data_IF_744608506138
#
_entry.id   IF_744608506138
#
_cell.length_a   1.000
_cell.length_b   1.000
_cell.length_c   1.000
_cell.angle_alpha   90.00
_cell.angle_beta   90.00
_cell.angle_gamma   90.00
#
_symmetry.space_group_name_H-M   'P 1'
#
loop_
_entity.id
_entity.type
_entity.pdbx_description
1 polymer ?
#
# COMPACT_ATOMS: atom_id res chain seq x y z
N UNK A 1 -4.30 -8.30 -20.03
CA UNK A 1 -4.69 -7.29 -19.30
C UNK A 1 -3.78 -6.41 -19.45
N UNK A 2 -4.64 -5.16 -19.35
CA UNK A 2 -3.53 -3.37 -19.71
C UNK A 2 -3.54 -2.60 -18.06
N UNK A 3 -2.57 -2.53 -17.71
CA UNK A 3 -2.77 -1.80 -16.56
C UNK A 3 -1.78 0.05 -16.34
N UNK A 4 -2.66 1.09 -16.10
CA UNK A 4 -2.35 2.20 -16.11
C UNK A 4 -2.19 2.68 -14.67
N UNK A 5 -1.31 3.99 -14.84
CA UNK A 5 -0.44 3.88 -13.45
C UNK A 5 -0.05 2.93 -12.21
N UNK A 6 0.49 1.73 -13.26
CA UNK A 6 0.65 0.58 -12.56
C UNK A 6 1.34 0.20 -11.41
N UNK A 7 1.57 1.38 -10.81
CA UNK A 7 2.68 1.05 -9.33
C UNK A 7 3.41 -0.05 -9.40
N UNK A 8 3.83 -0.48 -8.66
CA UNK A 8 4.44 -2.08 -8.88
C UNK A 8 3.52 -3.29 -8.90
N UNK A 9 2.55 -2.90 -9.26
CA UNK A 9 1.32 -3.98 -10.26
C UNK A 9 0.66 -4.66 -9.29
N UNK A 10 -0.05 -4.37 -8.04
CA UNK A 10 -0.96 -4.99 -6.94
C UNK A 10 -2.06 -5.62 -8.20
N UNK A 11 -2.46 -4.62 -9.23
CA UNK A 11 -4.06 -5.15 -10.09
C UNK A 11 -3.39 -6.32 -10.67
N UNK A 12 -2.05 -6.81 -10.86
CA UNK A 12 -1.49 -8.23 -11.70
C UNK A 12 -1.63 -9.12 -10.35
N UNK A 13 -1.00 -8.72 -9.27
CA UNK A 13 -1.28 -9.78 -7.83
C UNK A 13 -2.38 -10.15 -7.93
N UNK A 14 -3.75 -9.17 -7.53
CA UNK A 14 -4.82 -9.31 -7.78
C UNK A 14 -5.43 -10.44 -8.73
N UNK A 15 -5.29 -10.18 -9.90
CA UNK A 15 -5.80 -11.47 -10.81
C UNK A 15 -4.91 -12.34 -10.32
N UNK A 16 -3.70 -12.60 -10.58
CA UNK A 16 -3.19 -14.16 -10.49
C UNK A 16 -3.56 -14.57 -9.07
N UNK A 17 -3.97 -14.08 -8.52
CA UNK A 17 -3.96 -14.58 -7.05
C UNK A 17 -5.78 -15.40 -7.05
N UNK A 18 -6.45 -14.20 -7.61
CA UNK A 18 -7.87 -14.36 -8.05
C UNK A 18 -8.04 -15.90 -9.00
N UNK A 19 -7.25 -16.03 -10.18
CA UNK A 19 -7.50 -17.31 -10.96
C UNK A 19 -6.51 -18.38 -10.68
N UNK A 20 -6.24 -18.33 -9.95
CA UNK A 20 -5.83 -19.56 -8.45
C UNK A 20 -6.84 -20.51 -8.14
N UNK A 21 -7.73 -19.27 -7.75
CA UNK A 21 -9.04 -20.05 -7.54
C UNK A 21 -10.02 -21.01 -8.44
N UNK A 22 -9.83 -20.96 -9.67
CA UNK A 22 -10.21 -21.58 -10.99
C UNK A 22 -9.31 -22.78 -11.46
N UNK A 23 -8.67 -23.71 -10.84
CA UNK A 23 -8.19 -24.49 -10.97
C UNK A 23 -7.84 -24.55 -12.62
N UNK A 24 -6.57 -24.04 -13.59
CA UNK A 24 -5.92 -23.71 -14.41
C UNK A 24 -7.03 -23.47 -15.31
N UNK A 25 -7.87 -23.01 -15.23
CA UNK A 25 -9.17 -22.88 -15.89
C UNK A 25 -9.03 -21.66 -17.15
N UNK A 26 -8.22 -20.53 -16.57
CA UNK A 26 -7.75 -19.63 -16.60
C UNK A 26 -5.84 -19.20 -16.40
N UNK A 27 -5.57 -18.31 -17.68
CA UNK A 27 -4.42 -18.04 -17.78
C UNK A 27 -3.98 -16.33 -17.47
N UNK A 28 -3.16 -16.01 -17.39
CA UNK A 28 -3.03 -14.55 -16.89
C UNK A 28 -1.91 -13.91 -18.18
N UNK A 29 -2.21 -12.60 -18.71
CA UNK A 29 -0.97 -12.35 -19.54
C UNK A 29 -1.23 -10.74 -19.57
N UNK A 30 -0.41 -10.27 -18.84
CA UNK A 30 -0.05 -8.68 -19.04
C UNK A 30 0.38 -7.90 -20.36
N UNK A 31 -0.43 -7.21 -20.87
CA UNK A 31 -0.24 -7.17 -22.14
C UNK A 31 0.51 -5.56 -22.74
N UNK A 32 0.64 -4.94 -21.71
CA UNK A 32 0.96 -3.99 -21.21
C UNK A 32 1.18 -2.93 -19.59
N UNK A 33 1.83 -2.22 -19.73
CA UNK A 33 1.32 -1.37 -18.41
C UNK A 33 2.15 0.03 -18.57
N UNK A 34 1.94 0.91 -17.72
CA UNK A 34 2.42 2.40 -17.65
C UNK A 34 2.07 2.81 -16.27
N UNK A 35 3.54 3.40 -15.99
CA UNK A 35 3.72 4.45 -14.78
C UNK A 35 5.19 5.27 -15.45
N UNK A 36 5.10 6.77 -15.08
CA UNK A 36 5.46 7.41 -15.08
C UNK A 36 7.22 7.96 -14.53
N UNK A 37 6.94 7.28 -13.06
CA UNK A 37 7.93 7.01 -12.57
C UNK A 37 9.17 5.93 -12.62
N UNK A 38 10.08 6.29 -12.95
CA UNK A 38 11.03 5.28 -13.42
C UNK A 38 11.74 4.30 -11.61
N UNK A 39 11.35 5.19 -10.78
CA UNK A 39 11.69 4.27 -9.56
C UNK A 39 10.43 2.90 -8.98
N UNK A 40 9.31 3.64 -9.93
CA UNK A 40 7.90 2.46 -9.95
C UNK A 40 8.15 1.58 -11.01
N UNK A 41 9.01 1.99 -12.50
CA UNK A 41 9.34 1.07 -13.35
C UNK A 41 10.39 0.14 -12.77
N UNK A 42 11.11 0.57 -11.88
CA UNK A 42 12.11 -0.60 -11.56
C UNK A 42 11.36 -2.09 -10.15
N UNK A 43 10.81 -1.25 -9.14
CA UNK A 43 9.67 -2.04 -8.19
C UNK A 43 8.96 -2.98 -9.36
N UNK A 44 8.31 -2.67 -10.77
CA UNK A 44 7.29 -3.49 -11.07
C UNK A 44 8.52 -4.22 -12.10
N UNK A 45 9.46 -4.24 -12.65
CA UNK A 45 10.14 -4.96 -13.36
C UNK A 45 11.05 -5.96 -12.59
N UNK A 46 11.28 -5.57 -11.55
CA UNK A 46 11.54 -6.92 -10.29
C UNK A 46 10.40 -7.41 -9.45
N UNK A 47 9.31 -7.11 -9.58
CA UNK A 47 8.19 -7.89 -9.10
C UNK A 47 7.60 -8.95 -10.51
N UNK A 48 7.86 -8.24 -11.89
CA UNK A 48 7.26 -9.20 -13.29
C UNK A 48 8.09 -8.90 -14.06
N UNK A 49 9.57 -9.45 -14.06
CA UNK A 49 10.64 -9.50 -14.87
C UNK A 49 10.19 -9.91 -16.04
N UNK A 50 9.21 -10.74 -16.14
CA UNK A 50 8.74 -11.41 -17.63
C UNK A 50 8.06 -10.23 -18.34
N UNK A 51 7.45 -9.13 -17.77
CA UNK A 51 6.64 -8.15 -19.03
C UNK A 51 7.46 -6.94 -18.75
N UNK A 52 8.60 -6.69 -18.52
CA UNK A 52 9.76 -5.48 -18.04
C UNK A 52 9.58 -4.72 -19.26
N UNK A 53 9.76 -5.88 -20.61
CA UNK A 53 9.64 -4.75 -22.20
C UNK A 53 8.30 -4.20 -22.23
N UNK A 54 7.34 -4.40 -21.38
CA UNK A 54 6.01 -4.05 -22.16
C UNK A 54 5.33 -2.71 -21.41
N UNK A 55 6.36 -1.89 -20.91
CA UNK A 55 6.43 -0.57 -20.39
C UNK A 55 5.82 0.26 -21.30
N UNK A 56 4.60 1.29 -21.14
CA UNK A 56 4.25 2.46 -21.52
C UNK A 56 4.91 3.44 -20.70
N UNK A 57 6.02 4.00 -20.61
CA UNK A 57 5.97 5.18 -19.60
C UNK A 57 5.37 6.14 -18.99
N UNK A 58 4.92 7.31 -20.17
CA UNK A 58 4.06 8.18 -20.55
C UNK A 58 2.39 7.58 -21.19
N UNK A 59 1.41 7.50 -20.01
CA UNK A 59 0.04 7.33 -20.93
C UNK A 59 -0.23 8.16 -21.84
N UNK A 60 0.34 9.41 -21.71
CA UNK A 60 -0.70 10.82 -22.53
C UNK A 60 0.48 9.94 -24.01
N UNK A 61 1.27 9.34 -24.40
CA UNK A 61 2.24 9.16 -25.71
C UNK A 61 1.66 7.58 -26.23
N UNK A 62 0.87 7.06 -25.48
CA UNK A 62 0.59 5.46 -26.20
C UNK A 62 -0.14 5.71 -26.77
N UNK A 63 0.54 4.90 -27.93
CA UNK A 63 -0.14 4.86 -29.18
C UNK A 63 -1.08 3.64 -29.38
N UNK A 64 -2.46 3.74 -29.09
CA UNK A 64 -3.06 2.68 -28.93
C UNK A 64 -3.67 1.70 -29.78
N UNK A 65 -3.35 2.33 -31.18
CA UNK A 65 -3.22 1.37 -32.59
C UNK A 65 -2.36 0.34 -32.46
N UNK A 66 -1.19 0.60 -32.05
CA UNK A 66 0.50 -0.27 -31.76
C UNK A 66 -0.33 -1.27 -31.00
N UNK A 67 -1.15 -0.88 -29.87
CA UNK A 67 -1.03 -2.12 -28.69
C UNK A 67 -1.99 -3.49 -29.09
N UNK A 68 -1.19 -4.53 -28.73
CA UNK A 68 -2.79 -5.67 -28.86
C UNK A 68 -4.04 -5.30 -27.87
N UNK A 69 -4.96 -6.16 -28.59
CA UNK A 69 -6.08 -6.34 -27.65
C UNK A 69 -5.88 -6.68 -26.12
N UNK A 70 -7.08 -6.52 -25.47
CA UNK A 70 -7.13 -6.88 -24.38
C UNK A 70 -8.23 -6.91 -23.68
N UNK A 71 -8.51 -7.77 -22.03
CA UNK A 71 -9.89 -7.78 -22.00
C UNK A 71 -10.66 -6.71 -20.29
N UNK A 72 -9.30 -6.61 -20.26
CA UNK A 72 -9.47 -5.92 -18.27
C UNK A 72 -8.48 -4.75 -18.76
N UNK A 73 -8.91 -3.77 -18.87
CA UNK A 73 -8.07 -2.36 -18.31
C UNK A 73 -8.11 -2.01 -16.77
N UNK A 74 -7.02 -1.60 -16.41
CA UNK A 74 -6.90 -1.61 -14.93
C UNK A 74 -6.76 0.09 -14.97
N UNK A 75 -7.05 0.81 -14.00
CA UNK A 75 -6.38 2.04 -13.96
C UNK A 75 -6.82 2.43 -12.70
N UNK A 76 -5.66 3.17 -12.00
CA UNK A 76 -5.63 4.57 -10.83
C UNK A 76 -5.01 5.67 -10.63
N UNK A 77 -6.01 6.35 -11.45
CA UNK A 77 -5.30 7.50 -11.86
C UNK A 77 -4.39 8.65 -10.50
N UNK A 78 -3.57 9.20 -10.21
CA UNK A 78 -3.19 10.38 -9.12
C UNK A 78 -4.26 10.93 -8.64
N UNK A 79 -4.04 10.06 -6.99
CA UNK A 79 -5.22 10.95 -6.64
C UNK A 79 -5.06 12.06 -5.52
N UNK A 80 -3.81 12.84 -5.96
CA UNK A 80 -3.39 14.25 -5.05
C UNK A 80 -4.44 15.18 -4.90
N UNK A 81 -5.16 15.26 -5.75
CA UNK A 81 -5.82 16.43 -6.33
C UNK A 81 -7.40 16.33 -5.83
N UNK A 82 -7.77 14.96 -5.68
CA UNK A 82 -9.28 14.34 -5.19
C UNK A 82 -9.22 14.13 -3.59
N UNK A 83 -8.25 13.76 -3.48
CA UNK A 83 -8.28 13.33 -1.94
C UNK A 83 -7.69 14.23 -0.92
N UNK A 84 -8.93 13.55 0.50
CA UNK A 84 -9.09 14.61 1.79
C UNK A 84 -7.60 14.83 1.62
N UNK A 85 -6.62 14.22 1.89
CA UNK A 85 -5.32 14.43 2.28
C UNK A 85 -4.27 15.24 1.52
N UNK A 86 -4.84 15.61 -0.22
CA UNK A 86 -4.49 16.32 -1.17
C UNK A 86 -5.19 17.90 -0.94
N UNK A 87 -4.28 18.22 -2.18
CA UNK A 87 -4.76 19.57 -2.74
C UNK A 87 -6.33 20.40 -2.73
N UNK A 88 -7.34 18.99 -3.23
CA UNK A 88 -8.97 18.58 -3.24
C UNK A 88 -9.52 19.93 -4.30
N UNK A 89 -8.18 20.23 -5.47
CA UNK A 89 -8.43 20.51 -6.61
C UNK A 89 -9.34 20.06 -7.78
N UNK A 90 -9.48 18.78 -7.53
CA UNK A 90 -10.32 18.01 -8.15
C UNK A 90 -9.40 17.37 -9.45
N UNK A 91 -10.84 16.51 -10.46
CA UNK A 91 -9.98 16.21 -11.54
C UNK A 91 -10.43 16.13 -12.91
N UNK A 92 -11.19 17.82 -12.84
CA UNK A 92 -11.81 18.00 -14.71
C UNK A 92 -10.89 17.93 -15.50
N UNK A 93 -11.86 17.58 -16.24
CA UNK A 93 -11.20 17.38 -17.72
C UNK A 93 -10.08 18.68 -18.42
N UNK A 94 -9.06 18.61 -18.78
CA UNK A 94 -8.11 19.96 -19.09
C UNK A 94 -7.67 20.97 -18.13
N UNK A 95 -8.16 20.78 -16.11
CA UNK A 95 -7.52 20.82 -15.55
C UNK A 95 -6.39 21.54 -15.38
N UNK A 96 -5.34 20.50 -15.84
CA UNK A 96 -3.97 20.04 -16.18
C UNK A 96 -3.52 19.93 -14.34
N UNK A 97 -4.54 19.16 -14.06
CA UNK A 97 -4.20 18.79 -12.34
C UNK A 97 -3.69 16.98 -12.96
N UNK A 98 -2.68 16.88 -11.98
CA UNK A 98 -2.33 15.37 -11.87
C UNK A 98 -3.37 14.20 -11.74
N UNK A 99 -4.71 14.27 -11.18
CA UNK A 99 -6.21 13.89 -11.14
C UNK A 99 -6.64 13.61 -12.23
N UNK A 100 -6.99 14.67 -13.38
CA UNK A 100 -7.68 14.86 -14.56
C UNK A 100 -6.40 14.21 -15.50
N UNK A 101 -5.77 13.33 -15.25
CA UNK A 101 -4.74 12.44 -16.04
C UNK A 101 -5.60 10.92 -16.17
N UNK A 102 -6.81 11.10 -15.33
CA UNK A 102 -7.88 9.57 -15.59
C UNK A 102 -8.49 9.99 -17.05
N UNK A 103 -8.69 11.04 -17.37
CA UNK A 103 -8.85 11.31 -19.23
C UNK A 103 -8.39 11.13 -20.03
N UNK A 104 -7.35 10.50 -20.32
CA UNK A 104 -6.15 10.02 -20.86
C UNK A 104 -6.89 8.55 -21.09
N UNK A 105 -7.34 8.02 -19.81
CA UNK A 105 -7.96 6.34 -19.81
C UNK A 105 -8.75 6.40 -20.85
N UNK A 106 -9.93 7.62 -21.57
CA UNK A 106 -10.35 7.76 -22.52
C UNK A 106 -9.72 7.48 -23.91
N UNK A 107 -8.74 7.29 -24.31
CA UNK A 107 -8.43 7.47 -25.18
C UNK A 107 -8.39 6.08 -25.79
N UNK A 108 -7.93 4.97 -24.41
CA UNK A 108 -7.96 3.24 -24.49
C UNK A 108 -9.29 3.42 -24.77
N UNK A 109 -10.21 3.36 -24.20
CA UNK A 109 -11.37 3.09 -23.98
C UNK A 109 -12.12 3.20 -25.44
N UNK A 110 -11.93 4.55 -26.53
CA UNK A 110 -12.55 4.55 -27.28
C UNK A 110 -11.62 3.52 -28.43
N UNK A 111 -10.24 3.14 -28.51
CA UNK A 111 -9.07 2.38 -29.09
C UNK A 111 -9.74 0.90 -28.91
N UNK A 112 -9.73 0.56 -27.90
CA UNK A 112 -9.27 -0.62 -27.34
C UNK A 112 -11.03 -1.47 -27.11
N UNK A 113 -11.67 -0.28 -26.60
CA UNK A 113 -12.99 -1.53 -26.48
C UNK A 113 -12.72 -2.46 -25.45
N UNK A 114 -12.14 -2.74 -24.28
CA UNK A 114 -11.86 -3.80 -23.52
C UNK A 114 -13.38 -4.37 -22.97
N UNK A 115 -13.38 -5.60 -22.70
CA UNK A 115 -14.74 -6.08 -22.15
C UNK A 115 -15.10 -5.67 -20.42
N UNK A 116 -14.06 -5.01 -19.81
CA UNK A 116 -13.93 -4.65 -18.17
C UNK A 116 -13.20 -3.96 -18.49
N UNK A 117 -13.01 -2.75 -17.64
CA UNK A 117 -13.01 -1.26 -17.27
C UNK A 117 -12.52 -1.68 -15.92
N UNK A 118 -11.72 -1.04 -14.64
CA UNK A 118 -11.54 -1.23 -12.97
C UNK A 118 -10.83 -0.09 -12.93
N UNK A 119 -11.74 0.74 -12.21
CA UNK A 119 -11.12 1.85 -11.90
C UNK A 119 -11.00 1.84 -9.98
N UNK A 120 -9.74 1.60 -9.61
CA UNK A 120 -9.31 2.42 -8.05
C UNK A 120 -9.57 3.60 -8.01
N UNK A 121 -9.85 3.98 -6.58
CA UNK A 121 -9.18 5.48 -6.47
C UNK A 121 -9.55 5.92 -4.50
N UNK A 122 -9.08 6.62 -4.17
CA UNK A 122 -9.39 7.21 -2.99
C UNK A 122 -10.92 7.39 -2.51
N UNK A 123 -11.27 7.04 -1.72
CA UNK A 123 -12.83 7.78 -1.10
C UNK A 123 -13.35 8.97 -1.27
N UNK A 124 -12.66 9.80 -1.67
CA UNK A 124 -12.80 11.16 -1.93
C UNK A 124 -12.67 11.63 -3.51
N UNK A 125 -12.93 10.95 -4.26
CA UNK A 125 -13.92 10.78 -5.27
C UNK A 125 -15.15 10.92 -5.03
N UNK A 126 -15.94 10.46 -4.19
CA UNK A 126 -17.39 10.47 -3.86
C UNK A 126 -17.62 11.33 -3.01
N UNK A 127 -16.54 12.41 -2.38
CA UNK A 127 -16.71 13.27 -2.04
C UNK A 127 -18.18 14.23 -2.74
N UNK A 128 -18.57 15.91 -1.63
CA UNK A 128 -19.54 16.50 -2.59
C UNK A 128 -18.69 17.57 -3.51
N UNK A 129 -17.61 18.14 -3.22
CA UNK A 129 -16.37 18.47 -4.71
C UNK A 129 -16.29 17.86 -5.59
N UNK A 130 -15.94 16.79 -5.63
CA UNK A 130 -15.39 15.78 -6.96
C UNK A 130 -16.41 14.94 -7.45
N UNK A 131 -18.12 15.19 -7.10
CA UNK A 131 -19.07 14.26 -7.33
C UNK A 131 -19.03 14.76 -8.67
N UNK A 132 -19.61 16.03 -9.02
CA UNK A 132 -19.07 16.22 -10.17
C UNK A 132 -18.69 15.79 -11.63
N UNK A 133 -17.44 15.72 -10.92
CA UNK A 133 -16.20 15.09 -11.50
C UNK A 133 -16.43 13.84 -11.97
N UNK A 134 -16.68 12.68 -11.16
CA UNK A 134 -16.80 11.21 -11.40
C UNK A 134 -17.99 11.03 -11.91
N UNK A 135 -19.30 11.88 -11.64
CA UNK A 135 -20.36 11.36 -12.23
C UNK A 135 -19.95 11.96 -14.00
N UNK A 136 -19.23 12.76 -14.23
CA UNK A 136 -19.14 13.26 -15.63
C UNK A 136 -18.00 11.94 -16.11
N UNK A 137 -17.51 11.54 -15.76
CA UNK A 137 -16.46 10.43 -15.73
C UNK A 137 -17.25 9.12 -16.23
N UNK A 138 -18.20 9.10 -15.37
CA UNK A 138 -19.19 7.84 -15.25
C UNK A 138 -20.15 7.73 -16.39
N UNK A 139 -20.20 8.74 -16.76
CA UNK A 139 -21.28 9.04 -18.31
C UNK A 139 -20.24 9.16 -19.63
N UNK A 140 -18.88 9.63 -19.14
CA UNK A 140 -18.09 9.12 -20.29
C UNK A 140 -18.17 7.66 -20.56
N UNK A 141 -17.86 7.02 -19.60
CA UNK A 141 -17.49 5.51 -19.44
C UNK A 141 -19.01 4.78 -20.31
N UNK A 142 -19.97 5.30 -19.59
CA UNK A 142 -21.54 4.87 -20.35
C UNK A 142 -21.88 5.00 -21.61
N UNK A 143 -21.51 6.08 -22.43
CA UNK A 143 -21.01 6.55 -24.01
C UNK A 143 -20.29 5.15 -24.81
N UNK A 144 -19.48 4.87 -24.00
CA UNK A 144 -19.11 3.77 -25.31
C UNK A 144 -19.43 2.52 -24.46
N UNK A 145 -20.97 2.40 -24.09
CA UNK A 145 -21.76 1.28 -24.39
C UNK A 145 -21.31 0.43 -22.81
N UNK A 146 -20.73 1.04 -21.44
CA UNK A 146 -20.58 0.13 -20.71
C UNK A 146 -21.02 0.92 -19.41
N UNK A 147 -21.85 -0.40 -18.50
CA UNK A 147 -22.80 -0.41 -17.67
C UNK A 147 -22.04 -0.49 -16.01
N UNK A 148 -21.61 0.67 -15.13
CA UNK A 148 -21.13 0.21 -14.21
C UNK A 148 -21.27 0.56 -12.79
N UNK A 149 -20.63 -0.16 -12.51
CA UNK A 149 -21.09 -0.26 -10.82
C UNK A 149 -20.16 0.25 -9.66
N UNK A 150 -20.18 0.61 -8.60
CA UNK A 150 -19.22 1.61 -7.81
C UNK A 150 -19.56 0.85 -6.31
N UNK A 151 -18.39 1.04 -5.63
CA UNK A 151 -18.76 0.52 -4.03
C UNK A 151 -17.11 0.99 -3.45
N UNK A 152 -17.23 1.59 -2.02
CA UNK A 152 -16.40 2.31 -1.24
C UNK A 152 -15.78 0.47 -0.63
N UNK A 153 -15.20 -0.46 -0.91
CA UNK A 153 -14.45 -1.59 -0.12
C UNK A 153 -13.24 -0.93 1.17
N UNK A 154 -13.43 -2.05 2.23
CA UNK A 154 -12.38 -1.34 2.96
C UNK A 154 -11.56 -3.04 3.10
N UNK A 155 -10.25 -3.02 3.20
CA UNK A 155 -8.88 -4.09 3.07
C UNK A 155 -9.34 -5.13 4.64
N UNK A 156 -9.92 -4.48 5.45
CA UNK A 156 -10.02 -5.16 6.76
C UNK A 156 -10.97 -6.17 6.29
N UNK A 157 -12.15 -5.59 5.11
CA UNK A 157 -13.20 -6.56 5.09
C UNK A 157 -12.73 -7.74 3.82
N UNK A 158 -11.53 -7.92 3.47
CA UNK A 158 -10.97 -8.55 2.72
C UNK A 158 -9.80 -9.54 3.22
N UNK A 159 -9.58 -9.68 4.60
CA UNK A 159 -8.22 -10.00 5.32
C UNK A 159 -7.50 -9.80 5.55
N UNK A 160 -7.08 -8.40 5.29
CA UNK A 160 -5.83 -7.48 5.58
C UNK A 160 -6.08 -6.29 6.81
N UNK A 161 -5.59 -6.31 8.07
CA UNK A 161 -5.96 -5.93 9.43
C UNK A 161 -5.44 -4.44 9.03
N UNK A 162 -5.72 -3.47 8.24
CA UNK A 162 -5.71 -2.47 7.73
C UNK A 162 -6.80 -1.62 7.67
N UNK A 163 -7.44 -0.46 7.81
CA UNK A 163 -8.81 0.28 7.73
C UNK A 163 -8.38 1.40 6.30
N UNK A 164 -7.81 0.32 5.48
CA UNK A 164 -7.69 1.55 4.23
C UNK A 164 -9.06 1.32 3.17
N UNK A 165 -9.44 2.43 3.10
CA UNK A 165 -11.06 2.27 2.14
C UNK A 165 -10.69 2.86 0.93
N UNK A 166 -10.95 2.22 0.01
CA UNK A 166 -10.60 2.65 -1.51
C UNK A 166 -12.24 2.67 -2.21
N UNK A 167 -12.67 3.61 -3.26
CA UNK A 167 -13.43 3.36 -4.26
C UNK A 167 -13.37 2.49 -5.36
N UNK A 168 -14.07 1.28 -5.78
CA UNK A 168 -13.54 0.78 -6.83
C UNK A 168 -14.69 0.91 -7.39
N UNK A 169 -14.82 0.90 -9.38
CA UNK A 169 -15.85 0.99 -10.09
C UNK A 169 -15.03 -0.24 -10.98
N UNK A 170 -16.21 -1.16 -11.01
CA UNK A 170 -16.35 -1.96 -12.40
C UNK A 170 -17.47 -1.63 -13.43
N UNK A 171 -16.95 -1.40 -14.56
CA UNK A 171 -17.50 -1.30 -15.50
C UNK A 171 -17.49 -2.77 -16.75
N UNK A 172 -18.38 -2.83 -17.30
CA UNK A 172 -18.75 -4.32 -18.36
C UNK A 172 -19.34 -3.08 -19.65
N UNK A 173 -18.73 -4.07 -20.44
CA UNK A 173 -19.34 -3.25 -21.68
C UNK A 173 -20.27 -4.22 -22.43
N UNK A 174 -21.36 -3.70 -23.16
CA UNK A 174 -22.74 -4.42 -22.99
C UNK A 174 -22.54 -4.66 -24.76
N UNK A 175 -22.08 -6.39 -24.79
CA UNK A 175 -22.78 -6.85 -26.49
C UNK A 175 -24.06 -7.10 -26.66
N UNK A 176 -24.88 -6.68 -26.92
CA UNK A 176 -26.32 -7.62 -27.25
C UNK A 176 -27.16 -7.76 -25.96
N UNK A 177 -27.79 -8.12 -25.78
CA UNK A 177 -28.77 -9.03 -24.38
C UNK A 177 -28.19 -9.29 -23.23
N UNK A 178 -26.88 -9.19 -22.86
CA UNK A 178 -26.17 -9.27 -22.01
C UNK A 178 -26.87 -9.37 -20.85
N UNK A 179 -26.65 -10.14 -19.63
CA UNK A 179 -26.93 -9.75 -17.68
C UNK A 179 -25.76 -8.48 -17.68
N UNK A 180 -26.22 -7.30 -16.97
CA UNK A 180 -25.78 -6.17 -16.69
C UNK A 180 -25.76 -6.43 -14.75
N UNK A 181 -26.08 -7.63 -14.47
CA UNK A 181 -26.00 -7.58 -12.94
C UNK A 181 -24.80 -8.10 -12.39
N UNK A 182 -24.00 -7.05 -11.76
CA UNK A 182 -22.92 -7.19 -11.23
C UNK A 182 -22.60 -7.30 -9.43
N UNK A 183 -22.81 -8.57 -8.82
CA UNK A 183 -22.74 -8.61 -7.11
C UNK A 183 -21.02 -8.65 -6.73
N UNK A 184 -21.22 -7.25 -6.04
CA UNK A 184 -19.87 -7.46 -4.94
C UNK A 184 -19.74 -8.36 -4.23
N UNK A 185 -18.32 -8.74 -4.31
CA UNK A 185 -17.65 -10.28 -3.27
C UNK A 185 -18.26 -9.82 -1.98
N UNK A 186 -18.49 -10.91 -1.27
CA UNK A 186 -19.09 -11.18 0.34
C UNK A 186 -17.26 -10.58 1.04
N UNK A 187 -17.66 -9.81 2.01
CA UNK A 187 -16.71 -9.85 3.17
C UNK A 187 -16.68 -10.92 3.55
N UNK A 188 -15.13 -10.89 4.39
CA UNK A 188 -14.59 -11.85 4.99
C UNK A 188 -14.37 -11.92 6.42
N UNK A 189 -14.66 -12.34 7.43
CA UNK A 189 -14.07 -12.06 8.56
C UNK A 189 -12.64 -12.40 8.72
N UNK A 190 -11.74 -10.96 9.42
CA UNK A 190 -10.76 -10.72 9.58
C UNK A 190 -10.55 -11.68 10.84
N UNK A 191 -9.41 -12.69 10.48
CA UNK A 191 -8.49 -13.98 10.74
C UNK A 191 -7.26 -13.63 11.55
N UNK A 192 -7.00 -12.99 10.60
CA UNK A 192 -5.16 -12.48 11.63
C UNK A 192 -5.51 -11.17 11.84
N UNK A 193 -3.75 -10.75 12.97
CA UNK A 193 -3.83 -10.15 13.63
C UNK A 193 -2.83 -8.78 13.19
N UNK A 194 -2.31 -7.86 13.41
CA UNK A 194 -1.32 -6.87 13.09
C UNK A 194 -0.54 -7.18 13.36
N UNK A 195 -0.05 -7.82 14.20
CA UNK A 195 1.12 -8.01 14.56
C UNK A 195 1.72 -10.09 13.81
N UNK A 196 0.70 -10.65 13.40
CA UNK A 196 1.25 -11.64 12.53
C UNK A 196 1.72 -11.47 11.04
N UNK A 197 1.66 -10.17 11.24
CA UNK A 197 2.40 -9.45 9.38
C UNK A 197 3.93 -8.51 9.86
N UNK A 198 4.06 -8.89 11.47
CA UNK A 198 5.70 -8.48 11.32
C UNK A 198 6.84 -8.97 11.64
N UNK A 199 8.09 -8.65 10.87
CA UNK A 199 8.82 -9.47 10.53
C UNK A 199 9.79 -9.85 12.39
N UNK A 200 10.23 -11.41 11.79
CA UNK A 200 10.61 -11.42 13.78
C UNK A 200 12.17 -11.00 14.17
N UNK A 201 13.16 -10.88 12.79
CA UNK A 201 14.51 -9.69 12.40
C UNK A 201 14.54 -8.27 11.93
N UNK A 202 15.06 -7.90 12.83
CA UNK A 202 14.52 -5.67 12.01
C UNK A 202 15.76 -5.75 12.29
N UNK A 203 16.23 -4.58 11.29
CA UNK A 203 17.70 -3.67 11.09
C UNK A 203 17.49 -2.27 12.40
N UNK A 204 18.53 -2.67 13.24
CA UNK A 204 18.90 -1.11 14.44
C UNK A 204 18.05 0.30 13.85
N UNK A 205 18.03 0.32 11.96
CA UNK A 205 17.94 1.54 11.67
C UNK A 205 16.80 2.20 12.12
N UNK A 206 15.76 0.81 11.92
CA UNK A 206 14.51 0.83 11.97
C UNK A 206 13.61 1.60 13.59
N UNK A 207 14.71 1.09 14.35
CA UNK A 207 14.21 1.69 16.22
C UNK A 207 14.10 3.35 15.98
N UNK A 208 14.10 4.04 17.38
CA UNK A 208 13.92 4.82 17.68
C UNK A 208 14.98 5.42 18.55
N UNK A 209 15.85 6.37 18.74
CA UNK A 209 16.52 6.45 19.78
C UNK A 209 15.92 6.59 21.33
N UNK A 210 16.36 6.44 22.01
CA UNK A 210 15.92 6.83 23.39
C UNK A 210 15.45 7.54 23.64
N UNK A 211 15.99 9.13 23.20
CA UNK A 211 15.50 10.48 23.08
C UNK A 211 14.07 10.39 22.54
N UNK A 212 13.97 10.15 21.34
CA UNK A 212 12.56 10.22 20.42
C UNK A 212 11.52 9.05 21.29
N UNK A 213 12.15 7.99 22.20
CA UNK A 213 10.85 7.13 22.34
C UNK A 213 10.60 7.62 23.71
N UNK A 214 11.25 7.76 24.25
CA UNK A 214 11.00 8.57 26.09
C UNK A 214 9.89 9.56 25.28
N UNK A 215 10.32 10.52 24.65
CA UNK A 215 9.36 11.67 24.37
C UNK A 215 8.01 11.17 23.68
N UNK A 216 8.11 10.19 23.04
CA UNK A 216 7.01 9.11 22.43
C UNK A 216 5.95 8.79 23.88
N UNK A 217 6.61 8.53 24.81
CA UNK A 217 5.79 8.44 25.46
C UNK A 217 5.90 8.74 26.54
N UNK A 218 6.16 9.77 26.62
CA UNK A 218 5.71 11.32 26.99
C UNK A 218 5.03 12.08 26.94
N UNK A 219 4.49 12.20 25.76
CA UNK A 219 3.24 12.91 24.61
C UNK A 219 2.28 12.18 25.33
N UNK A 220 2.32 10.56 25.02
CA UNK A 220 1.02 9.88 24.99
C UNK A 220 0.78 9.51 26.69
N UNK A 221 1.72 9.66 27.28
CA UNK A 221 1.33 9.79 29.27
C UNK A 221 0.39 11.28 29.50
N UNK A 222 1.09 12.22 28.79
CA UNK A 222 0.88 13.52 29.21
C UNK A 222 -0.11 14.51 28.73
N UNK A 223 -0.42 13.94 27.34
CA UNK A 223 -1.77 14.42 26.67
C UNK A 223 -2.30 15.50 26.85
N UNK A 224 -1.80 16.59 27.41
CA UNK A 224 -2.44 17.86 27.81
C UNK A 224 -2.36 18.81 26.82
N UNK A 225 -2.99 19.88 26.12
CA UNK A 225 -2.98 21.54 25.33
C UNK A 225 -1.73 21.84 26.08
N UNK A 226 -0.65 22.27 25.27
CA UNK A 226 0.53 22.82 26.19
C UNK A 226 1.44 21.91 26.42
N UNK A 227 1.40 20.81 26.56
CA UNK A 227 2.52 20.42 27.39
C UNK A 227 4.03 20.20 26.46
N UNK A 228 4.48 20.50 27.61
CA UNK A 228 6.30 20.72 27.09
C UNK A 228 7.33 19.72 27.73
N UNK A 229 7.67 18.41 27.27
CA UNK A 229 8.40 17.79 28.13
C UNK A 229 9.60 17.93 28.55
N UNK A 230 10.47 18.14 29.57
CA UNK A 230 10.92 18.60 30.37
C UNK A 230 12.60 17.62 30.19
N UNK A 231 13.14 17.79 30.29
CA UNK A 231 14.91 17.50 30.00
C UNK A 231 15.82 17.44 30.87
N UNK A 232 16.64 16.50 31.65
CA UNK A 232 17.97 16.23 32.14
C UNK A 232 19.04 16.27 31.44
N UNK A 233 19.93 17.37 31.69
CA UNK A 233 20.92 17.18 30.10
C UNK A 233 22.09 17.27 30.67
N UNK A 234 21.94 15.95 32.02
CA UNK A 234 23.38 15.95 32.79
C UNK A 234 23.73 14.24 32.56
N UNK A 235 23.21 13.27 31.55
CA UNK A 235 23.39 12.23 31.72
C UNK A 235 23.48 11.59 30.32
N UNK A 236 25.10 11.18 29.93
CA UNK A 236 25.27 10.78 28.36
C UNK A 236 25.27 9.07 28.70
N UNK A 237 24.14 8.78 27.94
CA UNK A 237 23.72 7.43 27.24
C UNK A 237 23.81 7.09 26.17
N UNK A 238 23.80 6.22 25.50
CA UNK A 238 23.71 5.38 24.31
C UNK A 238 22.63 5.92 23.62
N UNK A 239 22.64 6.66 22.39
CA UNK A 239 21.10 6.95 21.61
C UNK A 239 20.50 5.60 20.79
N UNK A 240 21.12 4.87 21.47
CA UNK A 240 20.28 3.66 20.48
C UNK A 240 20.46 2.79 21.73
N UNK A 241 19.27 1.84 22.05
CA UNK A 241 19.34 0.28 22.76
C UNK A 241 20.05 -0.30 21.16
N UNK A 242 20.76 -0.97 20.92
CA UNK A 242 21.33 -2.16 19.74
C UNK A 242 20.80 -3.42 19.84
N UNK A 243 20.06 -3.87 19.11
CA UNK A 243 19.44 -5.62 19.71
C UNK A 243 20.58 -6.66 19.86
N UNK A 244 21.89 -6.21 19.69
CA UNK A 244 23.37 -6.89 20.17
C UNK A 244 23.28 -6.82 21.65
N UNK A 245 22.24 -5.29 22.16
CA UNK A 245 22.25 -5.58 23.83
C UNK A 245 21.38 -6.12 24.53
N UNK A 246 20.26 -6.90 23.62
CA UNK A 246 19.13 -7.36 24.51
C UNK A 246 19.52 -8.85 23.90
N UNK A 247 18.97 -10.00 24.84
CA UNK A 247 18.72 -11.49 24.59
C UNK A 247 17.42 -11.52 24.27
N UNK A 248 16.14 -11.57 24.50
CA UNK A 248 14.67 -12.11 24.06
C UNK A 248 14.00 -10.95 23.56
N UNK A 249 13.09 -11.21 23.03
CA UNK A 249 11.93 -10.55 22.83
C UNK A 249 10.96 -10.94 23.66
N UNK A 250 10.24 -10.28 24.82
CA UNK A 250 9.67 -10.78 25.85
C UNK A 250 7.77 -10.32 24.91
N UNK A 251 7.75 -9.68 24.54
CA UNK A 251 6.40 -9.14 23.60
C UNK A 251 6.33 -7.89 23.21
N UNK A 252 5.56 -8.34 21.71
CA UNK A 252 5.49 -7.29 20.94
C UNK A 252 3.82 -7.20 20.85
N UNK A 253 3.80 -5.71 20.41
CA UNK A 253 2.25 -4.80 20.11
C UNK A 253 2.38 -3.86 19.01
N UNK A 254 1.47 -3.33 18.13
CA UNK A 254 1.36 -2.25 17.63
C UNK A 254 0.64 -1.31 17.89
N UNK A 255 1.05 0.12 17.78
CA UNK A 255 0.48 1.63 18.36
C UNK A 255 0.57 2.23 17.87
N UNK A 256 -0.19 3.09 17.44
CA UNK A 256 -1.92 3.03 17.67
C UNK A 256 -2.62 1.67 17.22
N UNK A 257 -3.69 1.34 17.37
CA UNK A 257 -4.57 0.59 16.47
C UNK A 257 -6.02 1.25 16.12
N UNK A 258 -6.85 0.83 15.72
CA UNK A 258 -8.70 1.61 15.31
C UNK A 258 -9.39 0.77 16.59
N UNK A 259 -10.44 0.91 16.66
CA UNK A 259 -11.39 0.59 17.76
C UNK A 259 -11.62 -1.31 17.11
N UNK A 260 -11.55 -1.13 15.94
CA UNK A 260 -11.80 -2.66 15.73
C UNK A 260 -10.51 -3.55 15.53
N UNK A 261 -9.04 -3.13 15.81
CA UNK A 261 -7.62 -4.36 15.98
C UNK A 261 -7.36 -3.57 14.74
N UNK A 262 -7.60 -3.14 13.68
CA UNK A 262 -6.71 -2.60 12.27
C UNK A 262 -5.83 -1.67 12.72
N UNK A 263 -4.69 -1.89 11.94
CA UNK A 263 -3.98 -0.38 11.53
C UNK A 263 -4.43 0.57 10.90
N UNK A 264 -4.64 1.97 10.68
CA UNK A 264 -4.73 2.87 10.43
C UNK A 264 -4.00 3.07 8.26
N UNK A 265 -4.81 3.37 7.81
CA UNK A 265 -3.86 3.39 6.14
C UNK A 265 -3.08 3.93 6.66
N UNK A 266 -1.95 3.22 5.61
CA UNK A 266 -0.64 3.24 5.28
C UNK A 266 -0.58 4.54 4.45
N UNK A 267 0.18 5.31 4.98
CA UNK A 267 0.65 6.64 4.12
C UNK A 267 1.82 6.44 3.43
N UNK A 268 2.12 7.37 2.09
CA UNK A 268 3.21 7.40 1.42
C UNK A 268 4.49 7.95 2.13
N UNK A 269 4.31 8.17 3.37
CA UNK A 269 4.77 9.06 4.80
C UNK A 269 5.09 8.07 5.57
N UNK A 270 4.69 7.02 5.68
CA UNK A 270 4.84 6.33 6.83
C UNK A 270 6.42 5.80 7.88
N UNK A 271 6.98 5.71 6.28
CA UNK A 271 8.77 6.02 6.51
C UNK A 271 9.45 7.17 7.18
N UNK A 272 8.54 8.31 7.37
CA UNK A 272 9.36 9.86 7.89
C UNK A 272 10.40 9.34 8.82
N UNK A 273 11.27 10.47 8.65
CA UNK A 273 12.61 10.41 9.62
C UNK A 273 12.66 10.82 11.20
N UNK A 274 11.96 11.23 11.54
CA UNK A 274 11.48 11.40 12.96
C UNK A 274 10.13 11.15 13.54
N UNK A 275 10.05 10.96 15.02
CA UNK A 275 8.23 10.89 15.99
C UNK A 275 7.90 11.94 16.02
N UNK A 276 8.75 12.67 15.72
CA UNK A 276 8.31 14.68 16.17
C UNK A 276 7.78 14.42 14.54
N UNK A 277 7.84 14.35 13.60
CA UNK A 277 6.93 13.98 12.13
C UNK A 277 6.16 13.74 12.37
N UNK A 278 6.53 11.96 13.24
CA UNK A 278 5.13 11.09 13.37
C UNK A 278 4.31 11.49 13.97
N UNK A 279 4.39 12.44 14.93
CA UNK A 279 3.32 13.37 15.82
C UNK A 279 2.78 14.74 15.24
N UNK A 280 3.39 15.06 14.38
CA UNK A 280 3.26 16.80 14.15
C UNK A 280 2.27 16.48 12.70
N UNK A 281 1.01 16.96 12.39
CA UNK A 281 0.34 17.10 11.56
C UNK A 281 -0.48 16.27 10.51
N UNK A 282 -1.56 15.92 11.04
CA UNK A 282 -2.50 14.84 10.21
C UNK A 282 -1.73 13.56 9.75
N UNK A 283 -0.76 12.95 10.34
CA UNK A 283 0.01 11.74 9.97
C UNK A 283 0.07 10.93 11.06
N UNK A 284 -0.84 11.42 12.42
CA UNK A 284 -0.65 10.79 13.75
C UNK A 284 -0.58 9.46 13.80
N UNK A 285 -1.35 8.91 12.89
CA UNK A 285 -2.15 7.60 13.08
C UNK A 285 -0.75 6.20 12.38
N UNK A 286 -0.27 6.97 11.96
CA UNK A 286 1.29 5.87 11.42
C UNK A 286 1.29 4.59 12.71
N UNK A 287 0.72 3.57 12.52
CA UNK A 287 1.64 2.47 13.30
C UNK A 287 2.86 2.04 13.13
N UNK A 288 3.49 1.55 14.51
CA UNK A 288 5.06 1.49 15.26
C UNK A 288 4.52 -0.01 16.04
N UNK A 289 5.65 -0.61 16.09
CA UNK A 289 5.61 -1.60 16.75
C UNK A 289 6.62 -0.85 18.33
N UNK A 290 5.87 -1.73 19.11
CA UNK A 290 6.13 -1.85 20.78
C UNK A 290 6.98 -2.78 20.99
N UNK A 291 7.73 -3.43 21.22
CA UNK A 291 8.48 -4.06 21.95
C UNK A 291 9.07 -4.35 23.28
N UNK A 292 8.91 -4.94 24.09
CA UNK A 292 9.26 -5.21 25.30
C UNK A 292 10.61 -6.60 25.12
N UNK A 293 11.61 -5.97 25.78
CA UNK A 293 12.72 -7.05 25.61
C UNK A 293 13.73 -7.21 26.82
N UNK A 294 14.38 -8.38 27.23
CA UNK A 294 14.75 -8.43 28.01
C UNK A 294 16.68 -8.28 27.56
N UNK A 295 17.22 -7.63 28.74
CA UNK A 295 18.60 -7.59 28.45
C UNK A 295 19.55 -7.20 29.79
N UNK A 296 20.29 -6.74 29.43
CA UNK A 296 22.01 -6.32 31.17
C UNK A 296 21.06 -5.51 31.82
N UNK A 297 20.96 -5.40 33.34
CA UNK A 297 20.58 -4.89 33.99
C UNK A 297 21.25 -3.07 34.20
N UNK A 298 22.62 -3.31 33.76
CA UNK A 298 23.14 -2.47 34.18
C UNK A 298 23.11 -1.15 32.23
N UNK A 299 22.25 -1.66 31.46
CA UNK A 299 21.75 -0.84 30.43
C UNK A 299 20.73 0.58 30.92
N UNK A 300 21.40 1.69 31.22
CA UNK A 300 20.57 2.84 31.34
C UNK A 300 19.85 3.82 30.41
N UNK A 301 18.47 3.57 30.11
CA UNK A 301 18.06 4.50 29.07
C UNK A 301 18.35 6.03 29.71
N UNK A 302 18.07 6.81 28.44
CA UNK A 302 18.54 8.30 28.31
C UNK A 302 17.56 9.12 28.35
N UNK A 303 17.53 10.45 28.91
CA UNK A 303 16.35 11.55 29.09
C UNK A 303 16.72 12.79 28.04
N UNK A 304 15.41 13.63 28.10
CA UNK A 304 15.33 13.85 26.34
C UNK A 304 15.25 15.66 26.05
N UNK A 305 15.12 15.82 24.96
CA UNK A 305 15.03 17.89 24.63
C UNK A 305 13.46 17.89 24.31
N UNK A 306 12.98 19.01 24.25
CA UNK A 306 12.05 19.61 24.13
C UNK A 306 10.78 19.49 22.90
N UNK A 307 9.67 18.72 23.14
CA UNK A 307 9.25 18.77 21.58
C UNK A 307 7.58 18.86 22.33
N UNK A 308 7.07 19.99 21.30
CA UNK A 308 5.66 20.07 21.48
C UNK A 308 4.16 19.78 20.78
N UNK A 309 3.52 18.74 21.13
CA UNK A 309 2.59 17.82 20.07
C UNK A 309 1.92 19.08 19.91
N UNK A 310 1.02 18.80 18.59
CA UNK A 310 0.01 19.54 18.05
C UNK A 310 -1.43 19.26 18.71
N UNK A 311 -2.32 20.30 18.82
CA UNK A 311 -3.35 19.70 19.20
C UNK A 311 -3.94 18.47 19.14
N UNK A 312 -3.99 18.43 17.53
CA UNK A 312 -5.20 17.11 17.13
C UNK A 312 -3.97 15.75 17.37
N UNK A 313 -2.85 16.18 17.22
CA UNK A 313 -1.65 14.74 18.47
C UNK A 313 -2.29 14.42 19.32
N UNK A 314 -2.75 15.20 20.57
CA UNK A 314 -3.18 14.95 21.76
C UNK A 314 -4.47 14.31 21.75
N UNK A 315 -5.37 15.09 20.92
CA UNK A 315 -6.72 14.03 20.82
C UNK A 315 -6.26 13.40 20.43
N UNK A 316 -5.70 12.88 19.42
CA UNK A 316 -6.00 11.01 19.10
C UNK A 316 -4.80 10.61 19.55
N UNK A 317 -4.31 10.67 20.45
CA UNK A 317 -3.91 9.87 21.53
C UNK A 317 -4.34 9.40 22.37
N UNK A 318 -5.24 10.42 23.11
CA UNK A 318 -6.01 10.04 24.33
C UNK A 318 -7.64 9.67 23.30
N UNK A 319 -7.91 9.18 22.47
CA UNK A 319 -9.17 8.43 21.57
C UNK A 319 -8.11 7.30 21.31
N UNK A 320 -7.16 6.84 21.33
CA UNK A 320 -6.74 5.08 20.95
C UNK A 320 -7.23 3.91 21.88
N UNK A 321 -7.65 3.25 21.21
CA UNK A 321 -8.26 2.28 22.07
C UNK A 321 -7.31 1.45 22.45
N UNK A 322 -6.05 1.14 22.37
CA UNK A 322 -5.16 0.83 23.13
C UNK A 322 -4.08 1.47 24.19
N UNK A 323 -4.45 3.02 24.06
CA UNK A 323 -3.49 3.65 24.78
C UNK A 323 -3.35 3.26 26.58
N UNK A 324 -4.37 2.39 27.00
CA UNK A 324 -4.34 1.74 28.09
C UNK A 324 -3.01 0.74 28.53
N UNK A 325 -3.06 -0.02 27.42
CA UNK A 325 -2.44 -1.38 27.23
C UNK A 325 -1.24 -0.45 26.66
N UNK A 326 -0.73 0.16 26.15
CA UNK A 326 0.68 1.22 25.62
C UNK A 326 1.17 1.20 27.29
N UNK A 327 0.08 2.66 28.00
CA UNK A 327 1.10 2.78 29.34
C UNK A 327 0.87 1.69 30.47
N UNK A 328 0.27 0.35 30.52
CA UNK A 328 0.24 -0.39 31.28
C UNK A 328 1.55 -1.75 31.08
N UNK A 329 1.86 -1.26 29.77
CA UNK A 329 3.18 -2.24 29.58
C UNK A 329 4.75 -1.23 30.12
N UNK A 330 4.12 0.66 29.39
CA UNK A 330 5.35 1.25 30.22
C UNK A 330 5.69 1.44 31.80
N UNK A 331 4.72 0.93 32.75
CA UNK A 331 4.84 1.28 33.88
C UNK A 331 4.84 -0.26 34.66
N UNK A 332 4.69 -1.22 33.75
CA UNK A 332 4.93 -2.79 34.04
C UNK A 332 6.41 -3.28 34.19
N UNK A 333 7.38 -2.41 33.52
CA UNK A 333 8.56 -2.65 33.20
C UNK A 333 9.50 -3.40 34.43
N UNK A 334 10.24 -4.54 34.46
CA UNK A 334 11.16 -4.92 35.21
C UNK A 334 12.20 -3.99 35.35
N UNK A 335 13.19 -4.27 36.40
CA UNK A 335 14.48 -4.62 36.42
C UNK A 335 15.20 -5.72 35.18
N UNK A 336 16.26 -5.15 34.13
CA UNK A 336 16.50 -5.89 33.22
C UNK A 336 15.19 -5.83 31.85
N UNK A 337 14.09 -5.25 32.00
CA UNK A 337 12.97 -4.91 30.95
C UNK A 337 13.32 -3.94 30.27
N UNK A 338 13.61 -3.72 29.21
CA UNK A 338 13.71 -2.53 27.80
C UNK A 338 12.31 -2.00 26.91
N UNK A 339 11.90 -1.46 26.89
CA UNK A 339 10.62 -1.14 26.00
C UNK A 339 11.90 -0.83 24.50
N UNK A 340 11.56 -1.19 23.87
CA UNK A 340 11.90 -0.50 22.09
C UNK A 340 10.83 -0.04 21.46
N UNK A 341 10.44 0.76 20.40
CA UNK A 341 9.83 1.41 19.39
C UNK A 341 10.23 1.58 18.44
N UNK A 342 9.72 1.02 17.35
CA UNK A 342 10.57 1.18 15.85
C UNK A 342 9.20 1.27 14.63
N UNK A 343 9.43 1.69 14.07
CA UNK A 343 8.68 1.95 12.41
C UNK A 343 8.53 0.32 12.05
N UNK A 344 7.09 0.16 11.37
CA UNK A 344 7.22 -0.43 10.53
C UNK A 344 8.30 -0.57 9.28
N UNK A 345 8.85 -1.84 9.01
CA UNK A 345 9.99 -1.50 8.22
C UNK A 345 9.15 -1.94 6.12
N UNK A 346 9.96 -1.62 5.56
CA UNK A 346 9.08 -1.35 3.82
C UNK A 346 8.01 -2.97 3.62
N UNK A 347 9.28 -4.15 4.32
CA UNK A 347 8.47 -5.12 4.03
C UNK A 347 7.16 -5.59 4.78
N UNK A 348 7.40 -5.15 5.93
CA UNK A 348 5.72 -5.15 6.50
C UNK A 348 5.09 -4.25 6.63
N UNK A 349 5.55 -3.20 5.37
CA UNK A 349 4.45 -2.06 4.93
C UNK A 349 3.72 -2.92 3.34
N UNK A 350 4.53 -3.69 3.21
CA UNK A 350 3.65 -4.27 1.68
C UNK A 350 3.18 -5.60 2.38
N UNK A 351 3.80 -6.31 3.17
CA UNK A 351 2.85 -7.17 3.79
C UNK A 351 1.12 -6.92 3.61
N UNK A 352 1.30 -5.57 4.95
CA UNK A 352 -0.44 -4.96 4.95
C UNK A 352 -0.43 -4.20 4.18
N UNK A 353 -0.40 -4.37 2.64
CA UNK A 353 -0.61 -4.30 1.15
C UNK A 353 -1.02 -5.81 0.93
N UNK A 354 -0.75 -6.62 1.38
CA UNK A 354 -1.20 -8.08 1.28
C UNK A 354 -0.32 -8.63 -0.10
N UNK A 355 1.10 -7.98 -0.63
CA UNK A 355 2.22 -8.36 -0.98
C UNK A 355 2.31 -9.81 -0.74
N UNK A 356 2.58 -11.10 -2.10
CA UNK A 356 2.77 -12.14 -1.12
C UNK A 356 4.60 -12.17 -1.61
N UNK A 357 4.77 -13.38 -0.28
CA UNK A 357 6.12 -13.31 -0.36
C UNK A 357 7.08 -13.63 -1.68
N UNK A 358 6.53 -14.22 -2.82
CA UNK A 358 7.42 -14.22 -3.82
C UNK A 358 7.81 -12.56 -4.27
N UNK A 359 6.64 -11.67 -4.42
CA UNK A 359 7.03 -10.46 -4.75
C UNK A 359 7.93 -9.82 -3.95
N UNK A 360 7.30 -9.97 -2.70
CA UNK A 360 8.73 -9.00 -1.89
C UNK A 360 10.30 -9.47 -2.13
N UNK A 361 10.29 -10.79 -2.27
CA UNK A 361 11.59 -11.48 -1.88
C UNK A 361 12.47 -10.62 -3.60
N UNK A 362 11.74 -10.85 -4.52
CA UNK A 362 12.23 -10.15 -6.18
C UNK A 362 12.45 -8.87 -5.83
N UNK A 363 11.42 -8.25 -4.94
CA UNK A 363 12.04 -6.35 -4.74
C UNK A 363 12.92 -6.28 -3.68
N UNK A 364 12.56 -6.89 -2.76
CA UNK A 364 13.75 -6.67 -1.69
C UNK A 364 15.18 -7.81 -1.72
N UNK A 365 15.24 -8.48 -2.28
CA UNK A 365 16.75 -9.34 -2.04
C UNK A 365 16.75 -9.78 -3.90
N UNK A 366 16.64 -8.91 -4.88
CA UNK A 366 16.44 -9.48 -6.51
C UNK A 366 17.37 -10.39 -7.17
N UNK A 367 18.79 -10.17 -6.39
CA UNK A 367 20.10 -11.15 -7.15
C UNK A 367 19.86 -12.59 -6.62
N UNK A 368 19.81 -12.33 -5.33
CA UNK A 368 19.39 -14.10 -4.60
C UNK A 368 17.92 -14.61 -5.03
N UNK A 369 16.58 -13.66 -5.26
CA UNK A 369 15.73 -14.53 -5.79
C UNK A 369 15.63 -14.84 -7.39
N UNK A 370 15.56 -13.97 -7.98
CA UNK A 370 15.70 -14.06 -9.22
C UNK A 370 17.16 -14.60 -9.67
N UNK A 371 17.95 -14.99 -9.01
CA UNK A 371 19.18 -16.26 -9.27
C UNK A 371 18.76 -17.48 -9.44
N UNK A 372 17.53 -17.67 -7.82
CA UNK A 372 17.31 -18.88 -7.93
C UNK A 372 16.22 -18.90 -8.94
N UNK A 373 15.80 -17.96 -9.40
CA UNK A 373 14.68 -18.57 -10.58
C UNK A 373 15.30 -18.56 -11.93
N UNK A 374 16.69 -18.66 -12.05
CA UNK A 374 17.15 -19.08 -13.19
C UNK A 374 17.64 -17.88 -14.08
N UNK A 375 17.37 -16.08 -13.51
CA UNK A 375 18.04 -15.22 -14.05
C UNK A 375 19.49 -14.80 -14.12
N UNK A 376 20.28 -14.82 -14.78
CA UNK A 376 21.69 -14.16 -15.04
C UNK A 376 21.74 -13.02 -13.93
N UNK A 377 23.05 -12.62 -13.58
CA UNK A 377 23.75 -11.26 -13.02
C UNK A 377 23.50 -10.11 -14.30
N UNK A 378 23.06 -10.10 -15.42
CA UNK A 378 23.21 -9.54 -16.02
C UNK A 378 21.89 -9.41 -16.49
N UNK A 379 20.92 -10.09 -16.82
CA UNK A 379 19.57 -10.12 -16.87
C UNK A 379 19.22 -9.12 -15.57
N UNK A 380 19.30 -9.35 -13.98
CA UNK A 380 18.84 -8.57 -13.23
C UNK A 380 19.32 -6.86 -13.11
N UNK A 381 20.39 -7.18 -13.36
CA UNK A 381 21.11 -5.54 -13.51
C UNK A 381 20.36 -4.71 -14.57
N UNK A 382 20.06 -5.41 -15.94
CA UNK A 382 19.35 -4.49 -16.51
C UNK A 382 18.17 -4.71 -16.35
N UNK A 383 17.26 -5.50 -15.71
CA UNK A 383 16.24 -4.94 -14.76
C UNK A 383 15.99 -3.73 -14.24
N UNK A 384 17.19 -3.50 -13.69
CA UNK A 384 17.49 -1.90 -12.42
C UNK A 384 18.50 -0.76 -13.25
N UNK A 385 18.33 -1.31 -14.46
CA UNK A 385 18.84 -0.12 -15.35
C UNK A 385 17.41 0.57 -16.02
N UNK A 386 17.28 2.06 -15.48
CA UNK A 386 16.45 2.60 -15.76
C UNK A 386 16.56 4.51 -16.15
N UNK A 387 16.09 4.60 -17.11
CA UNK A 387 16.78 5.97 -17.71
C UNK A 387 17.80 6.35 -17.70
N UNK A 388 18.91 5.42 -18.03
CA UNK A 388 20.33 4.97 -18.13
C UNK A 388 21.09 5.06 -17.40
N UNK A 389 20.29 4.45 -16.01
CA UNK A 389 21.14 4.90 -14.96
C UNK A 389 20.77 3.41 -14.47
N UNK A 390 22.03 2.87 -13.67
CA UNK A 390 21.46 1.73 -12.79
C UNK A 390 20.78 2.56 -11.24
N UNK A 391 19.57 1.85 -11.09
CA UNK A 391 18.86 2.06 -9.47
C UNK A 391 18.73 1.33 -8.91
N UNK A 392 18.66 1.36 -7.19
CA UNK A 392 18.61 0.73 -6.62
C UNK A 392 17.29 0.98 -5.51
N UNK A 393 16.31 0.20 -4.84
CA UNK A 393 15.21 0.16 -4.03
C UNK A 393 16.02 0.90 -2.91
N UNK A 394 15.24 2.10 -2.57
CA UNK A 394 15.48 2.76 -0.91
C UNK A 394 14.28 2.36 -0.61
N UNK A 395 14.08 2.31 1.18
CA UNK A 395 13.08 2.40 1.98
C UNK A 395 12.50 3.22 1.64
N UNK A 396 12.44 4.15 1.70
CA UNK A 396 11.89 5.63 1.13
C UNK A 396 10.58 5.53 0.00
N UNK A 397 11.57 5.11 -1.05
CA UNK A 397 10.87 4.85 -1.84
C UNK A 397 9.76 3.52 -2.13
N UNK A 398 10.23 2.32 -0.80
CA UNK A 398 9.53 1.57 -0.77
C UNK A 398 8.23 1.63 0.01
N UNK A 399 8.23 2.42 1.03
CA UNK A 399 7.40 3.31 2.11
C UNK A 399 6.30 4.20 1.14
N UNK A 400 6.98 5.06 0.58
CA UNK A 400 6.01 5.51 -0.61
C UNK A 400 5.33 4.85 -1.70
N UNK A 401 5.33 3.81 -1.89
CA UNK A 401 4.76 2.71 -2.79
C UNK A 401 3.60 2.01 -1.79
N UNK A 402 3.90 1.64 -0.69
CA UNK A 402 3.29 0.69 -0.25
C UNK A 402 2.12 2.09 0.03
N UNK A 403 2.30 3.19 0.72
CA UNK A 403 1.46 3.88 0.75
C UNK A 403 0.39 4.32 -0.53
N UNK A 404 0.95 4.41 -1.40
CA UNK A 404 0.05 4.38 -3.09
C UNK A 404 -0.60 3.19 -3.31
N UNK A 405 -0.01 2.27 -2.94
CA UNK A 405 -0.46 0.75 -3.88
C UNK A 405 -1.95 0.72 -3.36
N UNK A 406 -2.68 -0.45 -3.98
CA UNK A 406 -3.74 -0.76 -3.60
C UNK A 406 -3.59 -2.01 -2.88
N UNK A 407 -4.75 -2.72 -1.77
CA UNK A 407 -4.33 -4.03 -1.62
C UNK A 407 -4.80 -5.23 -2.10
N UNK A 408 -3.90 -5.76 -2.35
CA UNK A 408 -4.07 -7.38 -3.38
C UNK A 408 -5.19 -8.32 -2.77
N UNK A 409 -5.84 -8.11 -1.55
CA UNK A 409 -6.83 -9.31 -1.50
C UNK A 409 -8.34 -8.59 -2.05
N UNK A 410 -7.97 -6.81 -1.84
CA UNK A 410 -9.11 -6.65 -2.36
C UNK A 410 -9.54 -6.54 -3.78
N UNK A 411 -8.67 -6.37 -4.70
CA UNK A 411 -8.52 -7.08 -6.04
C UNK A 411 -8.58 -8.16 -6.34
N UNK A 412 -8.27 -9.26 -5.58
CA UNK A 412 -7.87 -10.32 -5.81
C UNK A 412 -10.05 -11.16 -5.76
N UNK A 413 -10.52 -10.36 -4.60
CA UNK A 413 -11.97 -10.28 -4.11
C UNK A 413 -12.92 -10.36 -5.14
N UNK A 414 -12.22 -9.00 -5.43
CA UNK A 414 -13.32 -8.14 -7.04
C UNK A 414 -12.93 -8.76 -8.36
N UNK A 415 -11.77 -9.61 -8.44
CA UNK A 415 -11.60 -10.57 -10.06
C UNK A 415 -12.11 -11.90 -10.05
N UNK A 416 -12.38 -12.42 -8.91
CA UNK A 416 -13.13 -13.70 -8.05
C UNK A 416 -14.31 -13.20 -8.63
N UNK A 417 -14.92 -12.32 -7.90
CA UNK A 417 -16.44 -12.07 -8.31
C UNK A 417 -16.38 -12.16 -9.68
N UNK A 418 -15.94 -11.37 -10.73
CA UNK A 418 -15.77 -11.01 -11.83
C UNK A 418 -15.60 -12.36 -12.98
N UNK A 419 -15.23 -12.87 -12.42
CA UNK A 419 -14.81 -14.32 -13.43
C UNK A 419 -15.76 -15.10 -12.61
N UNK A 420 -16.49 -15.64 -11.43
CA UNK A 420 -17.72 -16.03 -11.21
C UNK A 420 -18.88 -15.99 -11.81
N UNK A 421 -18.76 -14.34 -12.37
CA UNK A 421 -20.01 -14.35 -12.58
C UNK A 421 -20.43 -14.25 -14.24
N UNK A 422 -19.14 -14.07 -15.04
CA UNK A 422 -19.17 -13.64 -15.77
C UNK A 422 -17.77 -14.75 -16.58
N UNK A 423 -17.86 -15.97 -16.68
CA UNK A 423 -16.42 -16.88 -17.22
C UNK A 423 -16.69 -16.67 -18.52
N UNK A 424 -17.59 -16.49 -18.94
CA UNK A 424 -17.25 -16.81 -20.61
C UNK A 424 -16.97 -15.47 -21.54
N UNK A 425 -16.98 -14.67 -20.60
CA UNK A 425 -16.84 -12.73 -20.68
C UNK A 425 -14.59 -12.83 -21.28
N UNK A 426 -14.09 -14.06 -21.12
CA UNK A 426 -12.69 -14.41 -21.07
C UNK A 426 -12.98 -15.36 -22.50
N UNK A 427 -12.10 -14.85 -23.22
CA UNK A 427 -11.88 -16.06 -24.74
C UNK A 427 -11.47 -17.13 -24.31
N UNK A 428 -11.97 -18.21 -25.45
CA UNK A 428 -11.74 -19.79 -25.24
C UNK A 428 -10.10 -19.92 -25.36
N UNK A 429 -8.74 -19.05 -25.58
CA UNK A 429 -7.74 -19.33 -25.43
C UNK A 429 -6.82 -20.09 -24.22
N UNK A 430 -7.68 -20.31 -23.07
CA UNK A 430 -7.09 -21.23 -21.74
C UNK A 430 -7.08 -21.76 -21.93
N UNK A 431 -7.62 -22.71 -22.73
CA UNK A 431 -7.43 -24.52 -22.49
C UNK A 431 -6.69 -25.21 -23.48
N UNK A 432 -6.09 -24.66 -24.14
CA UNK A 432 -4.74 -25.28 -24.91
C UNK A 432 -3.56 -25.68 -24.91
N UNK A 433 -2.69 -24.82 -23.75
CA UNK A 433 -1.29 -25.30 -23.86
C UNK A 433 -1.01 -25.98 -22.35
N UNK A 434 -1.94 -26.62 -21.42
CA UNK A 434 -1.77 -27.86 -20.57
C UNK A 434 -2.17 -28.99 -20.96
N UNK A 435 -1.40 -29.66 -22.44
CA UNK A 435 -0.92 -31.02 -22.62
C UNK A 435 -0.07 -31.08 -23.06
N UNK A 436 1.05 -31.12 -22.53
CA UNK A 436 2.18 -32.24 -22.71
C UNK A 436 3.73 -32.27 -22.15
#
# INVERSE_FOLDING_TARGET
MFTLFSGYDSQMMGLIDAVKNFKDRFSVELIGWSDINSLVQLVHNLAFPEYANRCYPDVSKINWSQVEDFDILFYSSPCQNASRAGRREGFEKGSGTESSLIWEVERAISSKRPKWLILENVEGYLDPRNDDDFKKWARTVASYGYVSYYKVLCAADFGIPQNRKRLIMVSMRIDNDEKTNFEWPKTKKLKIKPEDLLSDVVDDKYYLTVEEQNTYIDIIRNAKDGYVASVNKNIEYPSKLLTSQLTECISRFIYPLCSNGTIQTLMTTTGGTSLINMTGCRRERSACVIEVWRGDKHIVPAVLENAKPSKQTVKALRACPNRDKFLSVVDSLKEGQYMRIRRLTPEECLRFMGVEELYLNRILRPYETLSKEGYTKEQIAKLMFINGRHRKTSDYSLYWRAGNSIVVQVLSAVFTAIIKQYPDSFGEFACMSLKE
#
